data_IF_554555448516
#
_entry.id   IF_554555448516
#
_cell.length_a   1.000
_cell.length_b   1.000
_cell.length_c   1.000
_cell.angle_alpha   90.00
_cell.angle_beta   90.00
_cell.angle_gamma   90.00
#
_symmetry.space_group_name_H-M   'P 1'
#
loop_
_entity.id
_entity.type
_entity.pdbx_description
1 polymer ?
#
# COMPACT_ATOMS: atom_id res chain seq x y z
N UNK A 1 -12.15 2.94 -4.75
CA UNK A 1 -12.54 4.25 -3.72
C UNK A 1 -11.43 4.76 -2.46
N UNK A 2 -10.49 3.37 -2.59
CA UNK A 2 -9.33 3.33 -1.41
C UNK A 2 -8.14 4.41 -0.92
N UNK A 3 -8.05 5.48 -2.03
CA UNK A 3 -7.21 6.54 -2.33
C UNK A 3 -8.00 7.86 -2.50
N UNK A 4 -9.03 7.67 -2.82
CA UNK A 4 -9.79 8.94 -3.33
C UNK A 4 -10.30 9.75 -2.41
N UNK A 5 -10.44 9.49 -1.39
CA UNK A 5 -11.45 9.96 0.21
C UNK A 5 -10.46 11.31 0.46
N UNK A 6 -8.97 10.46 1.13
CA UNK A 6 -7.69 11.10 1.53
C UNK A 6 -7.28 11.84 0.13
N UNK A 7 -7.52 11.57 -0.66
CA UNK A 7 -7.20 12.42 -1.85
C UNK A 7 -7.39 13.59 -1.77
N UNK A 8 -8.66 13.53 -1.69
CA UNK A 8 -9.76 14.69 -1.79
C UNK A 8 -9.80 16.07 -0.47
N UNK A 9 -8.97 15.26 0.66
CA UNK A 9 -8.85 16.06 1.88
C UNK A 9 -7.92 16.88 1.53
N UNK A 10 -6.74 16.25 1.21
CA UNK A 10 -4.98 16.65 0.92
C UNK A 10 -5.19 17.49 -0.25
N UNK A 11 -6.37 17.61 -0.62
CA UNK A 11 -6.34 18.40 -2.13
C UNK A 11 -5.66 19.75 -2.05
N UNK A 12 -6.12 20.22 -1.19
CA UNK A 12 -4.92 21.81 -0.70
C UNK A 12 -3.42 21.95 -0.82
N UNK A 13 -2.79 20.95 -0.71
CA UNK A 13 -1.34 20.61 -0.83
C UNK A 13 -0.87 19.64 -1.52
N UNK A 14 -0.83 20.39 -2.88
CA UNK A 14 -0.33 18.95 -4.05
C UNK A 14 0.93 18.11 -3.59
N UNK A 15 2.04 18.63 -2.91
CA UNK A 15 2.72 17.60 -1.84
C UNK A 15 2.12 16.58 -0.75
N UNK A 16 1.18 17.41 0.09
CA UNK A 16 0.76 15.99 0.46
C UNK A 16 -0.02 14.80 0.13
N UNK A 17 -1.04 15.49 -0.85
CA UNK A 17 -1.21 14.37 -1.83
C UNK A 17 -0.75 13.46 -2.39
N UNK A 18 0.72 14.06 -2.84
CA UNK A 18 1.34 13.18 -3.64
C UNK A 18 2.65 12.19 -2.62
N UNK A 19 2.84 12.70 -1.59
CA UNK A 19 3.52 12.03 -0.51
C UNK A 19 2.56 10.91 -0.21
N UNK A 20 1.08 10.73 0.27
CA UNK A 20 0.54 9.92 0.50
C UNK A 20 0.39 9.06 -0.76
N UNK A 21 -0.25 9.72 -1.73
CA UNK A 21 -0.65 8.44 -3.06
C UNK A 21 0.79 7.84 -2.97
N UNK A 22 2.38 8.54 -3.09
CA UNK A 22 3.37 7.36 -3.88
C UNK A 22 3.51 6.42 -2.66
N UNK A 23 3.28 7.04 -1.13
CA UNK A 23 3.27 5.78 0.10
C UNK A 23 2.08 4.34 -0.36
N UNK A 24 0.99 4.45 -0.78
CA UNK A 24 0.67 3.79 -1.22
C UNK A 24 0.72 2.92 -2.41
N UNK A 25 1.17 3.77 -3.53
CA UNK A 25 1.58 2.97 -4.77
C UNK A 25 2.94 2.13 -4.59
N UNK A 26 3.61 2.50 -3.20
CA UNK A 26 4.90 1.80 -3.13
C UNK A 26 4.40 0.35 -2.70
N UNK A 27 3.93 0.49 -1.87
CA UNK A 27 3.40 -0.76 -1.05
C UNK A 27 2.24 -1.34 -1.93
N UNK A 28 2.29 -1.13 -3.15
CA UNK A 28 1.35 -2.18 -3.91
C UNK A 28 2.04 -2.48 -5.51
N UNK A 29 2.85 -1.47 -5.78
CA UNK A 29 3.31 -1.43 -7.58
C UNK A 29 4.77 -1.10 -6.93
N UNK A 30 5.55 -1.21 -6.29
CA UNK A 30 6.95 -1.29 -6.18
C UNK A 30 7.51 -2.62 -6.74
N UNK A 31 8.52 -2.28 -7.69
CA UNK A 31 9.90 -3.70 -8.00
C UNK A 31 10.20 -4.30 -7.26
N UNK A 32 10.47 -3.43 -5.91
CA UNK A 32 11.17 -4.17 -4.89
C UNK A 32 10.53 -4.13 -3.45
N UNK A 33 8.61 -4.63 -3.92
CA UNK A 33 7.81 -4.30 -2.68
C UNK A 33 8.19 -5.47 -1.12
N UNK A 34 8.82 -6.45 -2.04
CA UNK A 34 9.51 -7.57 -0.98
C UNK A 34 10.80 -7.22 -0.11
N UNK A 35 11.47 -6.11 -0.28
CA UNK A 35 12.27 -5.41 0.84
C UNK A 35 11.77 -4.52 1.66
N UNK A 36 10.60 -4.30 1.85
CA UNK A 36 9.66 -3.58 2.64
C UNK A 36 8.22 -4.05 3.05
N UNK A 37 8.07 -5.35 2.76
CA UNK A 37 6.70 -5.94 3.18
C UNK A 37 6.99 -7.24 3.44
N UNK A 38 6.16 -7.93 4.55
CA UNK A 38 5.97 -8.93 4.59
C UNK A 38 4.49 -9.41 5.14
N UNK A 39 3.88 -10.49 4.21
CA UNK A 39 3.20 -11.38 4.33
C UNK A 39 2.21 -12.02 5.41
N UNK A 40 1.79 -11.33 6.32
CA UNK A 40 1.26 -12.65 7.41
C UNK A 40 -0.12 -13.02 7.53
N UNK A 41 -0.79 -13.21 6.68
CA UNK A 41 -1.92 -13.96 6.39
C UNK A 41 -2.90 -13.91 5.12
N UNK A 42 -2.96 -15.45 4.44
CA UNK A 42 -3.59 -15.31 3.17
C UNK A 42 -4.89 -16.31 2.99
N UNK A 43 -5.61 -16.12 2.21
CA UNK A 43 -6.51 -17.27 2.19
C UNK A 43 -6.90 -17.91 0.52
N UNK A 44 -7.55 -18.64 0.43
CA UNK A 44 -7.28 -19.45 -0.94
C UNK A 44 -8.46 -18.15 -1.95
N UNK A 45 -8.11 -17.50 -2.67
CA UNK A 45 -8.54 -16.31 -3.34
C UNK A 45 -9.63 -17.19 -4.15
N UNK A 46 -10.94 -16.08 -4.27
CA UNK A 46 -12.16 -17.05 -4.75
C UNK A 46 -12.11 -16.95 -6.51
N UNK A 47 -12.40 -17.69 -7.00
CA UNK A 47 -12.44 -17.34 -8.53
C UNK A 47 -10.75 -18.20 -9.42
N UNK A 48 -9.76 -18.24 -8.50
CA UNK A 48 -8.79 -18.68 -9.34
C UNK A 48 -7.84 -19.61 -8.79
N UNK A 49 -7.98 -20.83 -8.98
CA UNK A 49 -7.64 -22.22 -8.45
C UNK A 49 -6.23 -21.82 -8.26
N UNK A 50 -6.15 -22.30 -7.18
CA UNK A 50 -4.50 -22.65 -6.53
C UNK A 50 -3.67 -20.65 -5.93
N UNK A 51 -4.57 -19.86 -6.54
CA UNK A 51 -4.24 -18.40 -6.20
C UNK A 51 -4.42 -18.46 -4.69
N UNK A 52 -3.51 -17.36 -3.76
CA UNK A 52 -3.56 -17.18 -2.77
C UNK A 52 -4.19 -15.47 -2.29
N UNK A 53 -4.83 -14.92 -1.91
CA UNK A 53 -5.80 -13.25 -1.39
C UNK A 53 -4.88 -13.41 -0.28
N UNK A 54 -3.84 -12.38 0.05
CA UNK A 54 -3.48 -11.93 0.76
C UNK A 54 -4.20 -10.78 1.43
N UNK A 55 -4.60 -11.43 2.45
CA UNK A 55 -5.59 -11.01 3.73
C UNK A 55 -5.04 -9.72 5.07
N UNK A 56 -3.48 -9.60 4.89
CA UNK A 56 -3.02 -8.77 5.73
C UNK A 56 -1.43 -8.84 5.37
N UNK A 57 -0.31 -7.88 5.69
CA UNK A 57 1.13 -7.67 5.39
C UNK A 57 1.35 -6.51 6.31
N UNK A 58 2.34 -7.01 6.99
CA UNK A 58 3.39 -5.63 7.68
C UNK A 58 4.27 -5.04 6.89
N UNK A 59 4.19 -3.15 6.77
CA UNK A 59 5.05 -2.93 6.19
C UNK A 59 6.09 -2.01 6.79
N UNK A 60 7.65 -1.63 6.44
CA UNK A 60 8.84 -1.56 7.31
C UNK A 60 9.34 -0.22 6.71
N UNK A 61 8.75 0.99 7.15
CA UNK A 61 9.09 2.46 6.77
C UNK A 61 10.22 2.60 7.95
N UNK A 62 11.55 3.66 6.94
CA UNK A 62 12.13 4.18 7.80
C UNK A 62 11.25 5.42 8.26
N UNK A 63 11.74 5.76 9.50
CA UNK A 63 11.11 7.18 10.45
C UNK A 63 11.29 8.15 9.43
N UNK A 64 12.19 8.57 8.84
CA UNK A 64 12.77 9.71 8.29
C UNK A 64 11.89 10.22 7.14
N UNK A 65 11.28 9.28 6.59
CA UNK A 65 10.13 8.67 5.28
C UNK A 65 8.48 9.37 5.68
N UNK A 66 8.33 8.76 7.07
CA UNK A 66 6.99 8.76 7.39
C UNK A 66 6.67 10.15 9.01
N UNK A 67 8.05 10.82 9.07
CA UNK A 67 7.88 12.15 9.76
C UNK A 67 8.13 13.39 8.40
#
# INVERSE_FOLDING_TARGET
LSVALSGAVLARCPSCARNFAAMHCRNTCSPDQSLFTNVTRVANASGVPGALAVLEYQVFYRRRYAE
#
